data_IF_546080832587
#
_entry.id   IF_546080832587
#
_cell.length_a   1.000
_cell.length_b   1.000
_cell.length_c   1.000
_cell.angle_alpha   90.00
_cell.angle_beta   90.00
_cell.angle_gamma   90.00
#
_symmetry.space_group_name_H-M   'P 1'
#
loop_
_entity.id
_entity.type
_entity.pdbx_description
1 polymer ?
#
# COMPACT_ATOMS: atom_id res chain seq x y z
N UNK A 1 -3.87 -9.88 4.27
CA UNK A 1 -5.42 -10.48 4.20
C UNK A 1 -4.54 -11.43 2.92
N UNK A 2 -3.84 -11.15 2.47
CA UNK A 2 -3.19 -11.99 1.01
C UNK A 2 -2.40 -13.23 1.81
N UNK A 3 -1.62 -13.09 2.79
CA UNK A 3 -0.51 -14.07 3.06
C UNK A 3 -1.22 -14.81 4.48
N UNK A 4 -0.75 -16.12 4.70
CA UNK A 4 -1.56 -16.52 5.69
C UNK A 4 0.26 -17.39 5.91
N UNK A 5 -0.06 -17.21 7.47
CA UNK A 5 0.64 -17.96 8.79
C UNK A 5 -0.03 -19.42 9.25
N UNK A 6 1.65 -20.10 9.44
CA UNK A 6 1.37 -21.37 10.42
C UNK A 6 0.79 -20.75 11.99
N UNK A 7 0.55 -21.68 13.13
CA UNK A 7 0.71 -20.86 14.36
C UNK A 7 1.55 -20.58 14.41
N UNK A 8 3.03 -21.00 14.26
CA UNK A 8 3.99 -19.66 14.73
C UNK A 8 4.60 -18.81 14.32
N UNK A 9 3.46 -18.15 13.07
CA UNK A 9 3.65 -16.60 12.63
C UNK A 9 4.52 -16.87 11.29
N UNK A 10 5.52 -18.32 11.18
CA UNK A 10 6.06 -18.34 9.64
C UNK A 10 4.59 -18.12 8.48
N UNK A 11 5.32 -17.16 7.91
CA UNK A 11 4.62 -17.13 6.27
C UNK A 11 4.39 -18.63 5.60
N UNK A 12 3.32 -19.15 5.04
CA UNK A 12 2.95 -20.37 4.70
C UNK A 12 2.41 -20.29 3.47
N UNK A 13 1.68 -19.49 2.81
CA UNK A 13 1.63 -19.35 1.34
C UNK A 13 1.22 -17.53 1.45
N UNK A 14 1.13 -17.36 0.25
CA UNK A 14 0.19 -16.20 -0.70
C UNK A 14 -0.89 -16.78 -1.32
N UNK A 15 -1.58 -15.77 -1.38
CA UNK A 15 -3.08 -16.14 -2.60
C UNK A 15 -3.29 -15.57 -2.83
N UNK A 16 -4.01 -15.26 -4.19
CA UNK A 16 -5.12 -13.91 -4.69
C UNK A 16 -4.47 -13.79 -6.00
N UNK A 17 -3.61 -14.38 -7.02
CA UNK A 17 -2.89 -13.73 -7.58
C UNK A 17 -3.45 -13.16 -9.25
N UNK A 18 -4.69 -12.87 -9.25
CA UNK A 18 -5.94 -12.56 -10.20
C UNK A 18 -5.71 -11.57 -10.88
N UNK A 19 -4.74 -10.91 -10.15
CA UNK A 19 -4.25 -9.27 -10.75
C UNK A 19 -2.88 -9.54 -10.53
N UNK A 20 -1.99 -10.26 -10.91
CA UNK A 20 -0.71 -10.56 -11.21
C UNK A 20 -0.24 -10.65 -12.51
N UNK A 21 0.71 -9.69 -13.12
CA UNK A 21 0.76 -9.31 -14.23
C UNK A 21 2.46 -8.36 -14.32
N UNK A 22 3.02 -8.71 -15.07
CA UNK A 22 4.44 -8.00 -15.95
C UNK A 22 3.87 -6.19 -15.69
N UNK A 23 3.86 -6.18 -14.41
CA UNK A 23 4.09 -4.72 -13.77
C UNK A 23 5.34 -3.80 -13.45
N UNK A 24 5.32 -2.54 -12.88
CA UNK A 24 6.55 -1.80 -12.28
C UNK A 24 6.47 -2.84 -10.68
N UNK A 25 7.98 -2.78 -10.53
CA UNK A 25 7.76 -3.30 -9.11
C UNK A 25 7.35 -2.85 -7.66
N UNK A 26 6.50 -1.52 -8.29
CA UNK A 26 6.05 -0.33 -7.09
C UNK A 26 4.58 -0.79 -6.83
N UNK A 27 4.09 -2.05 -7.81
CA UNK A 27 3.09 -2.25 -7.77
C UNK A 27 2.90 -3.31 -6.26
N UNK A 28 3.32 -4.02 -6.41
CA UNK A 28 3.56 -4.81 -4.81
C UNK A 28 4.27 -4.07 -3.82
N UNK A 29 4.53 -2.98 -3.78
CA UNK A 29 5.15 -2.12 -2.19
C UNK A 29 3.99 -1.25 -1.95
N UNK A 30 3.74 -0.86 -2.51
CA UNK A 30 2.57 0.53 -2.41
C UNK A 30 1.15 -0.03 -1.24
N UNK A 31 0.93 -0.99 -1.27
CA UNK A 31 -0.23 -1.65 -0.90
C UNK A 31 -0.37 -1.73 1.06
N UNK A 32 0.49 -1.45 1.93
CA UNK A 32 0.74 -1.55 3.15
C UNK A 32 0.45 0.03 3.65
N UNK A 33 1.13 0.77 2.80
CA UNK A 33 1.27 2.36 3.32
C UNK A 33 0.23 3.22 4.16
N UNK A 34 -0.87 2.99 3.46
CA UNK A 34 -1.86 3.50 3.81
C UNK A 34 -2.76 2.74 4.94
N UNK A 35 -2.46 1.61 5.32
CA UNK A 35 -3.47 0.92 6.80
C UNK A 35 -2.14 0.20 7.62
N UNK A 36 -1.53 -0.97 7.43
CA UNK A 36 -0.89 -1.15 8.40
C UNK A 36 0.39 -0.68 8.94
N UNK A 37 1.55 0.02 8.13
CA UNK A 37 2.46 0.96 8.66
C UNK A 37 1.94 2.46 8.85
N UNK A 38 0.53 2.96 8.47
CA UNK A 38 0.28 3.64 9.13
C UNK A 38 0.12 3.95 10.59
N UNK A 39 -1.04 2.73 11.08
CA UNK A 39 -0.88 1.84 12.62
C UNK A 39 0.31 1.76 12.92
N UNK A 40 1.43 1.04 12.69
CA UNK A 40 2.58 0.45 13.23
C UNK A 40 3.70 0.86 12.41
N UNK A 41 4.41 2.02 12.55
CA UNK A 41 5.42 2.47 11.91
C UNK A 41 6.60 1.28 11.48
N UNK A 42 6.61 0.79 12.71
CA UNK A 42 8.52 -0.45 12.81
C UNK A 42 7.73 -1.56 11.47
N UNK A 43 6.84 -1.36 10.91
CA UNK A 43 6.37 -2.56 10.83
C UNK A 43 7.17 -2.52 8.66
N UNK A 44 7.28 -0.93 8.59
CA UNK A 44 8.18 -0.82 7.26
C UNK A 44 9.31 -1.16 7.76
N UNK A 45 10.10 -0.65 8.67
CA UNK A 45 11.44 -0.72 8.66
C UNK A 45 11.84 -2.84 8.62
N UNK A 46 11.03 -3.14 9.61
CA UNK A 46 11.12 -4.91 9.54
C UNK A 46 10.84 -5.26 8.03
N UNK A 47 10.11 -4.97 7.55
CA UNK A 47 9.68 -5.34 5.77
C UNK A 47 10.38 -4.75 5.15
N UNK A 48 11.36 -3.56 5.13
CA UNK A 48 12.36 -3.11 4.39
C UNK A 48 13.89 -4.03 5.00
N UNK A 49 13.91 -4.29 6.15
CA UNK A 49 15.12 -5.19 6.17
C UNK A 49 15.24 -6.76 5.80
N UNK A 50 14.15 -6.90 5.82
CA UNK A 50 14.02 -8.38 5.20
C UNK A 50 13.87 -8.40 3.80
N UNK A 51 13.84 -7.41 3.02
CA UNK A 51 13.19 -7.11 1.30
C UNK A 51 14.76 -7.18 0.84
N UNK A 52 15.23 -8.37 0.34
CA UNK A 52 16.62 -8.12 -0.30
C UNK A 52 17.11 -7.13 -1.53
N UNK A 53 15.76 -6.07 -1.67
CA UNK A 53 15.66 -5.07 -3.05
C UNK A 53 16.16 -3.63 -1.73
N UNK A 54 16.28 -3.77 -0.58
CA UNK A 54 16.60 -2.52 0.28
C UNK A 54 15.22 -1.45 0.47
N UNK A 55 15.79 -0.83 1.05
CA UNK A 55 15.21 0.45 1.41
C UNK A 55 14.57 1.05 -0.28
N UNK A 56 13.75 1.93 -0.87
CA UNK A 56 13.10 2.59 -1.89
C UNK A 56 14.17 3.20 -1.78
N UNK A 57 15.18 3.43 -2.94
CA UNK A 57 15.69 4.42 -3.69
C UNK A 57 14.24 5.79 -3.94
N UNK A 58 14.61 6.87 -4.38
CA UNK A 58 14.22 8.75 -4.77
C UNK A 58 12.93 7.93 -5.65
N UNK A 59 13.40 7.19 -6.67
CA UNK A 59 12.84 6.50 -7.93
C UNK A 59 11.55 5.80 -7.35
N UNK A 60 12.13 4.62 -6.78
CA UNK A 60 10.64 3.75 -6.27
C UNK A 60 9.74 4.40 -5.55
N UNK A 61 10.80 5.38 -4.66
CA UNK A 61 9.39 6.11 -3.58
C UNK A 61 8.76 6.59 -4.58
N UNK A 62 9.36 7.57 -5.46
CA UNK A 62 8.02 8.40 -6.38
C UNK A 62 6.87 7.12 -6.99
N UNK A 63 7.39 6.18 -7.53
CA UNK A 63 6.51 5.22 -7.83
C UNK A 63 5.85 4.73 -7.85
N UNK A 64 6.06 4.46 -6.04
CA UNK A 64 5.22 3.48 -5.10
C UNK A 64 3.99 5.02 -4.35
N UNK A 65 4.32 6.26 -4.03
CA UNK A 65 3.10 7.04 -3.89
C UNK A 65 2.40 7.60 -4.72
N UNK A 66 3.27 7.39 -6.43
CA UNK A 66 2.24 7.81 -7.70
C UNK A 66 1.39 6.14 -7.42
N UNK A 67 1.47 4.95 -6.99
CA UNK A 67 0.65 4.07 -7.61
C UNK A 67 -0.24 4.11 -6.04
N UNK A 68 -0.12 4.40 -5.16
CA UNK A 68 -0.84 4.91 -3.57
C UNK A 68 -1.88 5.77 -3.99
N UNK A 69 -1.38 7.19 -4.54
CA UNK A 69 -2.51 7.94 -5.03
C UNK A 69 -3.14 7.42 -6.13
N UNK A 70 -3.05 6.34 -6.79
CA UNK A 70 -3.94 6.02 -8.03
C UNK A 70 -4.85 5.21 -7.38
N UNK A 71 -4.46 4.23 -6.89
CA UNK A 71 -5.29 3.08 -6.03
C UNK A 71 -6.12 3.49 -4.89
N UNK A 72 -6.03 4.87 -4.14
CA UNK A 72 -6.27 5.27 -3.48
C UNK A 72 -7.82 6.04 -4.03
N UNK A 73 -7.25 7.07 -5.19
CA UNK A 73 -8.39 7.25 -5.82
C UNK A 73 -9.32 6.18 -6.95
N UNK A 74 -8.73 5.40 -6.89
CA UNK A 74 -9.27 4.63 -7.44
C UNK A 74 -10.60 3.63 -6.62
N UNK A 75 -9.86 3.29 -5.49
CA UNK A 75 -10.43 3.28 -4.12
C UNK A 75 -12.08 3.54 -4.26
N UNK A 76 -11.86 5.19 -4.33
CA UNK A 76 -12.99 5.96 -3.81
C UNK A 76 -13.83 5.53 -5.13
N UNK A 77 -13.85 6.15 -5.79
CA UNK A 77 -14.85 6.03 -7.48
C UNK A 77 -15.49 4.41 -7.36
N UNK A 78 -14.58 3.32 -7.00
CA UNK A 78 -15.31 1.87 -7.05
C UNK A 78 -16.27 1.83 -5.62
N UNK A 79 -15.68 2.42 -4.77
CA UNK A 79 -16.31 1.84 -3.28
C UNK A 79 -17.33 2.97 -3.17
N UNK A 80 -17.60 4.05 -3.50
CA UNK A 80 -18.81 5.06 -4.61
C UNK A 80 -19.87 4.29 -4.80
N UNK A 81 -19.40 3.81 -6.63
CA UNK A 81 -20.19 3.08 -7.20
C UNK A 81 -20.90 1.54 -6.80
N UNK A 82 -19.93 1.16 -5.67
CA UNK A 82 -20.38 -0.18 -4.93
C UNK A 82 -21.40 -0.07 -3.83
N UNK A 83 -21.38 1.24 -3.42
CA UNK A 83 -22.17 2.02 -2.05
C UNK A 83 -21.41 1.19 -0.51
N UNK A 84 -20.00 0.78 -0.90
CA UNK A 84 -19.36 1.04 0.39
C UNK A 84 -18.65 2.06 0.62
N UNK A 85 -19.40 2.72 1.77
CA UNK A 85 -19.09 3.93 2.29
C UNK A 85 -17.97 3.84 3.55
N UNK A 86 -18.14 2.85 4.30
CA UNK A 86 -16.40 2.56 5.23
C UNK A 86 -15.11 2.30 4.19
N UNK A 87 -15.30 2.12 3.05
CA UNK A 87 -14.30 1.72 1.87
C UNK A 87 -13.67 3.10 1.28
N UNK A 88 -14.64 4.12 0.86
CA UNK A 88 -14.74 5.15 0.70
C UNK A 88 -14.07 6.42 1.67
N UNK A 89 -14.75 5.89 2.55
CA UNK A 89 -14.13 7.24 3.48
C UNK A 89 -12.70 6.36 3.97
N UNK A 90 -11.79 5.57 3.97
CA UNK A 90 -10.57 4.49 4.28
C UNK A 90 -9.81 5.10 3.31
N UNK A 91 -9.81 5.09 1.74
CA UNK A 91 -9.43 5.34 0.59
C UNK A 91 -9.96 7.48 0.36
N UNK A 92 -10.85 8.10 1.00
CA UNK A 92 -10.64 9.51 0.81
C UNK A 92 -9.61 9.85 2.12
N UNK A 93 -9.50 9.11 3.64
CA UNK A 93 -8.47 9.64 4.42
C UNK A 93 -6.81 9.30 4.02
N UNK A 94 -6.65 8.42 2.87
CA UNK A 94 -5.43 8.25 2.12
C UNK A 94 -5.08 9.39 1.42
N UNK A 95 -5.87 9.50 0.34
CA UNK A 95 -5.71 10.37 -0.26
C UNK A 95 -5.36 11.86 0.33
N UNK A 96 -6.09 12.34 1.34
CA UNK A 96 -5.95 13.45 2.02
C UNK A 96 -4.23 13.00 3.41
N UNK A 97 -3.66 12.43 3.06
CA UNK A 97 -2.41 11.99 3.83
C UNK A 97 -1.64 12.30 2.68
N UNK A 98 -1.84 11.87 1.69
CA UNK A 98 -0.62 12.03 0.73
C UNK A 98 -0.53 12.95 -0.27
N UNK A 99 -1.76 13.83 -0.06
CA UNK A 99 -1.19 15.42 -0.60
C UNK A 99 -0.72 16.16 0.69
N UNK A 100 -1.45 15.71 1.80
CA UNK A 100 -0.35 16.52 2.83
C UNK A 100 1.29 16.81 2.68
N UNK A 101 1.64 15.33 2.72
CA UNK A 101 2.78 14.49 2.37
C UNK A 101 3.59 15.66 1.13
N UNK A 102 3.02 15.83 0.12
CA UNK A 102 3.59 15.89 -1.56
C UNK A 102 3.14 17.75 -1.52
N UNK A 103 2.37 18.57 -0.55
CA UNK A 103 2.80 20.24 -0.22
C UNK A 103 4.48 20.79 0.40
N UNK A 104 5.38 20.86 -0.85
CA UNK A 104 6.17 21.47 -0.34
C UNK A 104 5.67 22.45 0.58
N UNK A 105 6.53 22.67 1.83
CA UNK A 105 6.04 23.77 2.99
C UNK A 105 6.32 24.65 2.06
N UNK A 106 5.03 25.74 2.16
CA UNK A 106 5.01 27.52 1.81
C UNK A 106 6.25 27.97 2.14
#
# INVERSE_FOLDING_TARGET
>A
RNWMTDTNGQLTAVIDFEHARWDVRAADLNRWWDTDFVEKPRLAGAFFDGYRGGNPDKTLWAQIQALRLLGAAGGVVWATRVGDAPFARTNREALHRLMRENIPAR
#
